data_IF_885652680154
#
_entry.id   IF_885652680154
#
_cell.length_a   1.000
_cell.length_b   1.000
_cell.length_c   1.000
_cell.angle_alpha   90.00
_cell.angle_beta   90.00
_cell.angle_gamma   90.00
#
_symmetry.space_group_name_H-M   'P 1'
#
loop_
_entity.id
_entity.type
_entity.pdbx_description
1 polymer ?
#
# COMPACT_ATOMS: atom_id res chain seq x y z
N UNK A 1 6.76 -25.20 -11.21
CA UNK A 1 5.62 -24.19 -11.97
C UNK A 1 5.65 -23.10 -12.35
N UNK A 2 5.31 -22.54 -13.09
CA UNK A 2 5.21 -21.47 -13.93
C UNK A 2 4.21 -20.34 -13.41
N UNK A 3 4.60 -18.91 -13.80
CA UNK A 3 3.41 -17.73 -13.18
C UNK A 3 2.04 -18.19 -13.03
N UNK A 4 1.73 -18.74 -14.66
CA UNK A 4 0.66 -18.93 -14.44
C UNK A 4 0.01 -20.17 -13.38
N UNK A 5 0.37 -21.36 -13.29
CA UNK A 5 0.47 -21.82 -12.39
C UNK A 5 0.03 -21.71 -11.20
N UNK A 6 1.21 -20.83 -10.60
CA UNK A 6 0.97 -20.29 -9.55
C UNK A 6 -0.33 -19.56 -9.27
N UNK A 7 -0.31 -18.58 -10.02
CA UNK A 7 -1.77 -17.52 -10.13
C UNK A 7 -3.06 -18.33 -9.90
N UNK A 8 -3.14 -19.35 -10.74
CA UNK A 8 -4.37 -20.57 -10.98
C UNK A 8 -4.23 -21.13 -9.16
N UNK A 9 -3.26 -21.38 -8.58
CA UNK A 9 -3.13 -22.71 -8.00
C UNK A 9 -3.77 -21.11 -6.17
N UNK A 10 -3.19 -20.19 -7.06
CA UNK A 10 -3.02 -19.09 -5.69
C UNK A 10 -4.69 -18.50 -5.37
N UNK A 11 -5.35 -18.50 -6.46
CA UNK A 11 -6.79 -18.26 -6.65
C UNK A 11 -7.65 -18.75 -6.30
N UNK A 12 -6.88 -20.38 -6.33
CA UNK A 12 -7.78 -21.58 -6.11
C UNK A 12 -7.96 -21.66 -4.19
N UNK A 13 -6.62 -21.29 -3.87
CA UNK A 13 -6.33 -21.46 -2.19
C UNK A 13 -6.86 -20.24 -1.33
N UNK A 14 -7.03 -18.84 -2.36
CA UNK A 14 -6.83 -17.93 -1.34
C UNK A 14 -8.14 -17.81 0.20
N UNK A 15 -9.49 -18.31 -0.49
CA UNK A 15 -10.30 -18.44 0.17
C UNK A 15 -10.22 -19.28 1.75
N UNK A 16 -8.94 -20.25 1.41
CA UNK A 16 -8.78 -21.13 2.64
C UNK A 16 -7.69 -20.47 3.63
N UNK A 17 -6.99 -19.36 3.34
CA UNK A 17 -6.66 -18.18 4.31
C UNK A 17 -7.10 -16.69 4.06
N UNK A 18 -8.05 -16.38 3.98
CA UNK A 18 -8.80 -15.34 4.03
C UNK A 18 -10.00 -15.58 5.67
N UNK A 19 -9.53 -14.79 6.39
CA UNK A 19 -10.38 -14.57 8.33
C UNK A 19 -11.29 -13.38 7.80
N UNK A 20 -12.24 -13.85 8.13
CA UNK A 20 -13.39 -12.56 8.03
C UNK A 20 -13.76 -12.19 9.77
N UNK A 21 -14.31 -11.18 9.81
CA UNK A 21 -14.75 -10.29 10.93
C UNK A 21 -15.53 -11.34 12.13
N UNK A 22 -15.91 -11.32 13.11
CA UNK A 22 -16.44 -13.10 13.64
C UNK A 22 -18.15 -12.14 13.50
N UNK A 23 -18.34 -10.76 13.51
CA UNK A 23 -19.51 -10.06 13.75
C UNK A 23 -19.84 -10.33 12.42
N UNK A 24 -19.17 -9.37 11.26
CA UNK A 24 -19.53 -9.35 9.99
C UNK A 24 -18.72 -10.24 8.98
N UNK A 25 -19.20 -11.50 8.71
CA UNK A 25 -18.61 -12.53 7.63
C UNK A 25 -17.88 -12.24 6.02
N UNK A 26 -18.90 -10.59 5.99
CA UNK A 26 -18.29 -10.17 4.50
C UNK A 26 -17.28 -9.56 4.23
N UNK A 27 -16.65 -8.79 5.67
CA UNK A 27 -15.54 -7.88 5.52
C UNK A 27 -14.26 -8.96 5.94
N UNK A 28 -13.39 -9.09 5.27
CA UNK A 28 -11.84 -10.24 5.70
C UNK A 28 -11.05 -8.70 6.50
N UNK A 29 -10.54 -9.47 7.39
CA UNK A 29 -9.61 -8.83 8.36
C UNK A 29 -8.32 -8.92 8.27
N UNK A 30 -8.02 -10.82 7.76
CA UNK A 30 -6.92 -11.00 7.25
C UNK A 30 -7.23 -11.75 6.11
N UNK A 31 -6.07 -11.81 4.76
CA UNK A 31 -6.48 -12.50 3.58
C UNK A 31 -4.86 -12.29 3.28
N UNK A 32 -4.17 -13.81 2.88
CA UNK A 32 -2.74 -14.04 2.62
C UNK A 32 -3.21 -12.88 0.88
N UNK A 33 -2.49 -12.04 0.16
CA UNK A 33 -2.43 -11.34 -0.52
C UNK A 33 -0.44 -11.90 -1.24
N UNK A 34 -0.49 -10.88 -2.70
CA UNK A 34 0.41 -10.69 -2.91
C UNK A 34 0.81 -9.25 -2.50
N UNK A 35 1.59 -9.27 -1.56
CA UNK A 35 2.68 -7.47 -1.32
C UNK A 35 4.23 -7.62 -2.27
N UNK A 36 3.61 -6.53 -2.49
CA UNK A 36 5.25 -6.05 -2.82
C UNK A 36 6.13 -5.31 -1.79
N UNK A 37 7.04 -5.54 -1.03
CA UNK A 37 8.00 -4.74 0.05
C UNK A 37 8.95 -4.70 -0.52
N UNK A 38 9.57 -3.18 -0.84
CA UNK A 38 10.88 -2.65 -1.10
C UNK A 38 11.26 -2.12 0.33
N UNK A 39 12.47 -2.39 0.27
CA UNK A 39 13.26 -1.92 1.47
C UNK A 39 14.53 -1.38 1.42
N UNK A 40 14.54 0.31 1.37
CA UNK A 40 15.17 1.12 1.29
C UNK A 40 16.08 1.53 2.29
N UNK A 41 17.88 1.57 1.41
CA UNK A 41 18.55 2.13 2.86
C UNK A 41 18.74 3.43 2.34
N UNK A 42 19.16 4.38 3.40
CA UNK A 42 19.31 5.60 3.89
C UNK A 42 17.72 6.44 3.06
N UNK A 43 16.64 6.21 2.85
CA UNK A 43 15.43 6.47 2.43
C UNK A 43 15.07 7.83 3.43
N UNK A 44 14.98 8.24 4.46
CA UNK A 44 15.30 9.52 4.95
C UNK A 44 15.89 10.53 4.34
N UNK A 45 16.91 10.64 3.66
CA UNK A 45 17.73 11.54 3.15
C UNK A 45 16.45 11.78 1.69
N UNK A 46 17.06 13.74 1.59
CA UNK A 46 15.77 14.37 0.84
C UNK A 46 15.55 14.13 -0.48
N UNK A 47 16.52 13.41 -1.19
CA UNK A 47 16.62 13.29 -2.71
C UNK A 47 16.06 11.71 -2.77
N UNK A 48 15.95 11.04 -1.72
CA UNK A 48 15.57 9.36 -1.51
C UNK A 48 13.90 9.53 -1.23
N UNK A 49 13.42 10.41 -0.17
CA UNK A 49 12.19 11.03 -0.14
C UNK A 49 11.35 11.84 -1.71
N UNK A 50 12.04 12.32 -2.13
CA UNK A 50 12.13 12.57 -3.38
C UNK A 50 10.96 11.32 -4.42
N UNK A 51 11.95 10.54 -4.59
CA UNK A 51 12.24 9.54 -5.65
C UNK A 51 10.49 8.51 -4.61
N UNK A 52 10.66 8.34 -3.49
CA UNK A 52 8.98 7.87 -2.64
C UNK A 52 8.40 8.45 -3.44
N UNK A 53 8.09 9.83 -3.24
CA UNK A 53 7.16 10.96 -3.60
C UNK A 53 6.67 10.41 -5.53
N UNK A 54 7.74 10.04 -5.87
CA UNK A 54 7.40 10.08 -7.65
C UNK A 54 6.70 8.88 -7.49
N UNK A 55 7.48 7.64 -6.75
CA UNK A 55 6.55 6.18 -6.70
C UNK A 55 5.28 6.27 -6.21
N UNK A 56 5.29 7.07 -5.24
CA UNK A 56 3.79 7.02 -5.07
C UNK A 56 3.07 7.90 -6.14
N UNK A 57 2.97 9.34 -6.41
CA UNK A 57 2.91 9.99 -7.69
C UNK A 57 2.34 8.49 -8.77
N UNK A 58 3.28 8.11 -9.21
CA UNK A 58 2.93 6.70 -10.51
C UNK A 58 2.06 5.89 -9.54
N UNK A 59 2.01 5.80 -8.47
CA UNK A 59 0.77 4.30 -7.75
C UNK A 59 -0.38 4.93 -8.34
N UNK A 60 -0.63 6.57 -7.78
CA UNK A 60 -2.03 7.34 -7.44
C UNK A 60 -1.90 7.51 -9.56
N UNK A 61 -1.24 8.00 -10.46
CA UNK A 61 -1.13 8.05 -11.98
C UNK A 61 -2.60 6.56 -12.08
N UNK A 62 -1.76 5.14 -11.56
CA UNK A 62 -2.13 3.91 -12.02
C UNK A 62 -3.29 3.85 -11.29
N UNK A 63 -3.64 3.96 -10.62
CA UNK A 63 -4.50 3.13 -9.08
C UNK A 63 -4.94 4.32 -8.43
N UNK A 64 -5.10 5.45 -8.78
CA UNK A 64 -5.77 6.41 -7.99
C UNK A 64 -7.56 6.50 -7.72
N UNK A 65 -7.77 6.18 -8.78
CA UNK A 65 -9.24 5.70 -8.78
C UNK A 65 -9.61 4.98 -8.13
N UNK A 66 -8.90 3.85 -7.76
CA UNK A 66 -9.54 2.86 -6.68
C UNK A 66 -9.04 2.88 -5.20
N UNK A 67 -8.48 4.13 -5.20
CA UNK A 67 -8.32 5.00 -3.24
C UNK A 67 -9.65 5.19 -3.23
N UNK A 68 -9.76 5.22 -1.69
CA UNK A 68 -10.55 5.80 -1.38
C UNK A 68 -10.15 6.61 0.18
N UNK A 69 -9.11 6.29 0.95
CA UNK A 69 -8.90 7.04 1.80
C UNK A 69 -7.12 7.06 2.01
N UNK A 70 -7.11 7.58 2.95
CA UNK A 70 -5.56 7.27 3.36
C UNK A 70 -5.22 7.89 5.22
N UNK A 71 -4.48 7.81 5.73
CA UNK A 71 -3.64 8.79 6.75
C UNK A 71 -2.19 8.94 6.65
N UNK A 72 -1.87 9.72 7.21
CA UNK A 72 -0.43 10.08 7.71
C UNK A 72 -0.10 10.56 9.00
N UNK A 73 1.01 10.05 10.02
CA UNK A 73 1.09 9.74 11.14
C UNK A 73 1.29 11.16 11.64
N UNK A 74 1.74 12.15 11.14
CA UNK A 74 1.91 13.78 11.67
C UNK A 74 0.46 14.64 11.70
N UNK A 75 -0.55 13.76 11.21
CA UNK A 75 -1.69 14.46 11.67
C UNK A 75 -2.75 13.30 12.67
N UNK A 76 -2.26 12.53 12.93
CA UNK A 76 -3.02 11.20 14.03
C UNK A 76 -3.52 10.24 14.07
N UNK A 77 -2.93 9.59 12.71
CA UNK A 77 -3.52 8.02 12.56
C UNK A 77 -5.09 8.30 11.72
N UNK A 78 -5.16 9.22 11.52
CA UNK A 78 -7.02 9.32 11.43
C UNK A 78 -6.82 9.28 9.85
N UNK A 79 -7.78 8.18 9.13
CA UNK A 79 -8.10 8.32 8.17
C UNK A 79 -8.95 9.89 7.40
N UNK A 80 -8.46 9.98 5.98
CA UNK A 80 -9.15 10.76 5.44
C UNK A 80 -9.74 10.65 4.14
N UNK A 81 -10.65 10.80 4.03
CA UNK A 81 -10.84 10.44 2.22
C UNK A 81 -9.92 11.10 1.26
N UNK A 82 -10.20 9.83 0.43
CA UNK A 82 -9.22 10.43 -0.78
C UNK A 82 -9.31 11.84 -1.82
N UNK A 83 -8.84 12.40 -2.14
CA UNK A 83 -8.82 13.97 -2.82
C UNK A 83 -7.44 13.77 -3.68
N UNK A 84 -7.02 14.24 -4.41
CA UNK A 84 -6.40 14.92 -5.39
C UNK A 84 -5.42 15.55 -4.53
N UNK A 85 -6.46 16.51 -3.59
CA UNK A 85 -6.23 17.34 -2.46
C UNK A 85 -4.59 16.80 -1.35
N UNK A 86 -5.86 16.18 -0.76
CA UNK A 86 -4.94 15.52 0.28
C UNK A 86 -4.02 14.84 -0.81
N UNK A 87 -3.94 13.92 -1.45
CA UNK A 87 -3.12 13.64 -2.36
C UNK A 87 -1.96 14.01 -2.62
N UNK A 88 -2.08 15.39 -2.95
CA UNK A 88 -0.89 16.48 -3.40
C UNK A 88 -0.20 17.02 -1.99
N UNK A 89 -0.68 16.77 -0.61
CA UNK A 89 -0.42 17.32 -0.02
C UNK A 89 0.06 16.44 0.88
N UNK A 90 0.06 14.62 0.93
CA UNK A 90 1.21 13.88 1.31
C UNK A 90 1.95 13.86 0.24
N UNK A 91 2.08 14.16 -0.86
CA UNK A 91 3.39 14.35 -1.73
C UNK A 91 4.32 15.34 -1.11
N UNK A 92 4.02 16.10 -0.77
CA UNK A 92 4.61 17.82 -0.03
C UNK A 92 5.08 17.31 1.06
N UNK A 93 4.42 16.61 1.36
CA UNK A 93 4.74 15.89 2.89
C UNK A 93 6.09 15.17 3.24
N UNK A 94 6.28 14.71 2.50
CA UNK A 94 6.71 13.27 1.84
C UNK A 94 8.47 14.14 1.44
N UNK A 95 8.21 14.91 0.98
CA UNK A 95 9.44 15.68 0.09
C UNK A 95 10.07 17.18 1.09
N UNK A 96 9.31 17.63 2.16
CA UNK A 96 9.80 19.38 2.91
C UNK A 96 10.19 18.35 4.15
N UNK A 97 9.56 17.32 4.97
CA UNK A 97 9.92 16.61 6.02
C UNK A 97 11.52 16.26 6.71
N UNK A 98 11.90 17.17 7.43
CA UNK A 98 13.20 17.03 8.21
C UNK A 98 13.83 15.41 8.23
N UNK A 99 15.11 14.88 7.79
CA UNK A 99 15.84 13.37 7.81
C UNK A 99 15.87 13.01 9.40
N UNK A 100 15.63 13.65 10.39
CA UNK A 100 15.52 13.51 11.26
C UNK A 100 14.22 13.09 11.99
N UNK A 101 13.29 12.81 11.32
CA UNK A 101 11.65 12.98 11.32
C UNK A 101 10.66 11.68 10.78
N UNK A 102 10.53 10.88 11.12
CA UNK A 102 9.70 9.81 10.63
C UNK A 102 8.75 10.26 9.62
N UNK A 103 8.65 8.95 8.90
CA UNK A 103 7.23 8.92 7.60
C UNK A 103 6.60 7.98 7.30
N UNK A 104 5.27 8.24 8.39
CA UNK A 104 4.10 7.00 8.41
C UNK A 104 3.27 7.56 7.01
N UNK A 105 2.94 6.83 6.43
CA UNK A 105 1.56 7.35 5.42
C UNK A 105 0.90 5.94 4.94
N UNK A 106 -0.11 5.91 4.59
CA UNK A 106 -0.64 4.71 3.91
C UNK A 106 -2.15 5.21 3.42
N UNK A 107 -2.51 4.76 1.71
CA UNK A 107 -3.27 4.73 0.96
C UNK A 107 -4.45 3.96 0.60
N UNK A 108 -5.28 3.49 0.71
CA UNK A 108 -6.15 2.28 0.64
C UNK A 108 -7.09 2.34 -0.23
N UNK A 109 -7.42 1.58 -0.96
CA UNK A 109 -9.17 1.31 -1.71
C UNK A 109 -10.40 1.06 -0.09
N UNK A 110 -9.81 0.61 0.79
CA UNK A 110 -10.76 0.21 1.61
C UNK A 110 -10.21 1.44 2.83
N UNK A 111 -10.76 2.14 3.11
CA UNK A 111 -10.16 2.92 3.99
C UNK A 111 -10.87 2.86 5.99
N UNK A 112 -10.22 1.63 5.75
CA UNK A 112 -10.35 0.53 7.44
C UNK A 112 -8.75 0.51 7.42
N UNK A 113 -8.04 0.56 8.73
CA UNK A 113 -6.97 -0.03 9.38
C UNK A 113 -6.92 -1.61 9.31
N UNK A 114 -8.24 -1.48 9.67
CA UNK A 114 -8.38 -3.22 10.55
C UNK A 114 -8.63 -4.26 9.19
N UNK A 115 -9.08 -3.76 8.34
CA UNK A 115 -9.19 -4.45 6.99
C UNK A 115 -8.34 -4.23 6.18
N UNK A 116 -8.41 -5.46 4.85
CA UNK A 116 -7.81 -5.77 3.87
C UNK A 116 -7.71 -4.58 2.76
N UNK A 117 -6.93 -4.21 2.38
CA UNK A 117 -7.15 -3.42 1.13
C UNK A 117 -6.99 -3.55 -0.18
N UNK A 118 -7.69 -4.26 -1.03
CA UNK A 118 -7.57 -4.76 -2.51
C UNK A 118 -6.21 -4.16 -2.93
N UNK A 119 -6.40 -2.44 -3.01
CA UNK A 119 -5.14 -1.49 -3.01
C UNK A 119 -4.43 -0.52 -2.30
N UNK A 120 -3.25 -0.72 -2.16
CA UNK A 120 -2.40 -0.32 -1.10
C UNK A 120 -1.21 0.45 -1.32
N UNK A 121 -0.92 1.41 -1.03
CA UNK A 121 0.60 2.26 -1.18
C UNK A 121 1.17 2.27 0.22
N UNK A 122 2.13 1.77 1.05
CA UNK A 122 2.52 2.34 2.25
C UNK A 122 3.73 2.80 1.96
N UNK A 123 4.12 3.75 3.48
CA UNK A 123 5.70 3.78 3.83
C UNK A 123 5.44 3.63 5.32
N UNK A 124 6.52 3.25 5.83
CA UNK A 124 7.41 3.46 6.51
C UNK A 124 8.85 3.66 6.61
N UNK A 125 9.29 5.23 6.86
CA UNK A 125 10.89 5.72 7.04
C UNK A 125 10.92 6.33 8.49
N UNK A 126 11.96 5.29 9.14
CA UNK A 126 12.46 5.61 10.44
C UNK A 126 13.40 7.11 9.98
N UNK A 127 13.56 7.85 11.31
CA UNK A 127 14.67 8.99 11.78
C UNK A 127 15.59 8.48 10.86
N UNK A 128 16.73 9.37 10.22
CA UNK A 128 18.21 8.83 9.77
C UNK A 128 18.84 8.52 11.01
N UNK A 129 18.78 8.97 12.24
CA UNK A 129 19.93 8.15 13.20
C UNK A 129 19.31 7.05 14.10
N UNK A 130 18.11 6.66 13.57
CA UNK A 130 17.07 5.54 14.08
C UNK A 130 17.56 4.08 12.95
N UNK A 131 17.98 5.03 11.65
CA UNK A 131 18.48 4.18 10.83
C UNK A 131 19.63 3.14 11.19
N UNK A 132 20.57 4.93 11.22
CA UNK A 132 21.80 4.18 11.37
C UNK A 132 22.32 3.58 12.67
N UNK A 133 21.47 3.69 13.86
CA UNK A 133 21.69 2.94 15.57
C UNK A 133 21.04 1.49 15.24
N UNK A 134 19.55 1.26 14.53
CA UNK A 134 19.42 0.06 14.84
C UNK A 134 19.20 -0.69 13.26
N UNK A 135 19.67 -0.05 11.87
CA UNK A 135 19.44 -1.16 11.15
C UNK A 135 18.16 -0.92 10.42
N UNK A 136 17.12 -0.11 11.02
CA UNK A 136 15.51 -0.29 10.43
C UNK A 136 15.85 0.33 9.65
N UNK A 137 15.17 -0.46 8.25
CA UNK A 137 15.03 0.31 6.94
C UNK A 137 13.33 0.92 6.65
N UNK A 138 13.85 1.92 5.86
CA UNK A 138 12.35 2.27 5.33
C UNK A 138 11.91 0.49 4.22
N UNK A 139 10.90 0.97 4.72
CA UNK A 139 9.33 -0.05 4.12
C UNK A 139 8.72 0.54 3.33
N UNK A 140 8.43 0.30 1.93
CA UNK A 140 7.33 0.61 1.19
C UNK A 140 6.69 -0.40 0.99
N UNK A 141 5.34 -1.04 1.08
CA UNK A 141 4.24 -2.26 0.89
C UNK A 141 3.38 -1.13 -0.43
N UNK A 142 3.62 -2.40 -1.33
CA UNK A 142 2.15 -1.95 -2.23
C UNK A 142 1.67 -3.22 -2.75
N UNK A 143 0.33 -3.03 -2.62
CA UNK A 143 -0.86 -4.16 -3.05
C UNK A 143 -1.41 -3.80 -4.18
N UNK A 144 -1.81 -4.54 -5.24
CA UNK A 144 -2.93 -4.27 -6.12
C UNK A 144 -3.78 -5.28 -6.21
N UNK A 145 -5.12 -5.41 -6.77
CA UNK A 145 -6.20 -6.53 -7.06
C UNK A 145 -5.43 -7.07 -7.87
N UNK A 146 -4.41 -8.12 -7.37
CA UNK A 146 -4.18 -9.19 -8.62
C UNK A 146 -5.26 -10.12 -8.85
N UNK A 147 -6.35 -9.81 -7.90
CA UNK A 147 -7.71 -10.76 -8.22
C UNK A 147 -8.33 -10.39 -9.15
N UNK A 148 -8.34 -8.81 -9.34
CA UNK A 148 -9.56 -8.39 -10.82
C UNK A 148 -8.86 -8.36 -11.60
N UNK A 149 -7.74 -8.87 -11.98
CA UNK A 149 -6.62 -8.88 -13.61
C UNK A 149 -7.30 -10.15 -14.08
N UNK A 150 -7.40 -11.34 -13.29
CA UNK A 150 -7.73 -12.59 -13.67
C UNK A 150 -9.15 -12.33 -14.31
N UNK A 151 -9.91 -11.54 -13.55
CA UNK A 151 -11.55 -11.59 -14.17
C UNK A 151 -11.77 -11.06 -15.34
N UNK A 152 -10.65 -9.69 -15.75
CA UNK A 152 -11.04 -9.66 -16.85
C UNK A 152 -10.33 -9.90 -18.44
N UNK A 153 -9.43 -10.93 -17.84
CA UNK A 153 -9.26 -11.88 -19.31
C UNK A 153 -10.13 -13.36 -19.17
N UNK A 154 -10.84 -13.69 -18.33
CA UNK A 154 -11.50 -14.74 -18.58
C UNK A 154 -13.30 -14.48 -18.90
N UNK A 155 -13.23 -12.99 -19.11
CA UNK A 155 -14.89 -12.70 -19.66
C UNK A 155 -14.37 -12.15 -21.32
N UNK A 156 -13.51 -12.34 -21.95
CA UNK A 156 -13.34 -12.33 -23.57
C UNK A 156 -13.61 -13.67 -24.60
N UNK A 157 -14.17 -14.56 -23.87
CA UNK A 157 -14.47 -15.87 -23.96
C UNK A 157 -15.65 -16.37 -24.12
N UNK A 158 -16.73 -15.79 -24.59
CA UNK A 158 -18.04 -16.13 -24.95
C UNK A 158 -18.70 -15.57 -26.01
N UNK A 159 -18.97 -15.64 -26.88
CA UNK A 159 -19.66 -15.40 -28.19
C UNK A 159 -20.33 -16.93 -28.93
#
# INVERSE_FOLDING_TARGET
MNEKEFFDAFEAERWNFTFMDEADTTKPVQQVGLVAVFHLVDAYLPIRRKHIAEAFALYDEHYGDKLRGGYREDLGLRIRSYSPEEFRDCVRYIETIGTNDAVEFKWLSLPDLELVSDYMFGVYSPEGWYEQVHGSLTKVPISTAIASRARRVLSRRRM
#
